data_IF_202611936292
#
_entry.id   IF_202611936292
#
_cell.length_a   1.000
_cell.length_b   1.000
_cell.length_c   1.000
_cell.angle_alpha   90.00
_cell.angle_beta   90.00
_cell.angle_gamma   90.00
#
_symmetry.space_group_name_H-M   'P 1'
#
loop_
_entity.id
_entity.type
_entity.pdbx_description
1 polymer ?
#
# COMPACT_ATOMS: atom_id res chain seq x y z
N UNK A 1 17.79 -12.16 0.19
CA UNK A 1 18.42 -13.06 1.14
C UNK A 1 20.15 -12.26 1.17
N UNK A 2 20.43 -12.05 3.02
CA UNK A 2 21.42 -11.46 2.70
C UNK A 2 22.53 -12.02 3.93
N UNK A 3 23.61 -12.10 3.64
CA UNK A 3 25.00 -13.11 4.34
C UNK A 3 24.22 -14.34 5.13
N UNK A 4 23.62 -15.45 4.49
CA UNK A 4 22.88 -16.45 4.71
C UNK A 4 21.81 -16.35 5.76
N UNK A 5 21.28 -15.25 5.79
CA UNK A 5 20.09 -14.62 6.59
C UNK A 5 18.76 -14.22 5.62
N UNK A 6 17.89 -15.17 5.98
CA UNK A 6 16.42 -14.39 5.32
C UNK A 6 15.90 -12.71 6.38
N UNK A 7 16.01 -12.32 5.69
CA UNK A 7 15.24 -10.65 5.56
C UNK A 7 14.13 -10.21 5.18
N UNK A 8 13.00 -10.44 6.01
CA UNK A 8 11.46 -10.41 5.72
C UNK A 8 11.09 -9.09 6.75
N UNK A 9 10.30 -8.15 5.37
CA UNK A 9 9.38 -6.92 6.12
C UNK A 9 8.33 -7.04 6.08
N UNK A 10 7.15 -7.29 7.08
CA UNK A 10 5.90 -6.97 6.80
C UNK A 10 5.36 -6.25 7.90
N UNK A 11 3.58 -6.03 7.41
CA UNK A 11 3.02 -5.47 8.54
C UNK A 11 2.09 -5.70 9.52
N UNK A 12 2.61 -6.01 10.61
CA UNK A 12 2.37 -6.90 11.87
C UNK A 12 1.37 -6.30 12.55
N UNK A 13 0.46 -6.73 12.73
CA UNK A 13 -0.84 -6.52 14.13
C UNK A 13 -0.49 -7.74 15.05
N UNK A 14 -0.46 -6.84 16.58
CA UNK A 14 -0.52 -8.06 17.29
C UNK A 14 -1.50 -8.96 17.40
N UNK A 15 -2.65 -8.59 17.57
CA UNK A 15 -4.09 -9.46 17.78
C UNK A 15 -4.31 -9.27 16.22
N UNK A 16 -5.56 -10.39 15.85
CA UNK A 16 -6.12 -9.69 14.82
C UNK A 16 -7.51 -10.02 15.30
N UNK A 17 -8.63 -8.48 15.04
CA UNK A 17 -9.80 -8.40 15.43
C UNK A 17 -10.41 -8.34 13.86
N UNK A 18 -11.55 -9.26 14.12
CA UNK A 18 -12.38 -9.44 12.96
C UNK A 18 -13.75 -8.99 13.11
N UNK A 19 -14.01 -8.42 14.47
CA UNK A 19 -15.65 -7.74 15.11
C UNK A 19 -15.64 -9.33 15.45
N UNK A 20 -17.50 -8.97 15.63
CA UNK A 20 -18.30 -10.09 16.12
C UNK A 20 -18.51 -11.18 14.51
N UNK A 21 -17.71 -10.92 13.84
CA UNK A 21 -17.86 -11.91 12.42
C UNK A 21 -18.47 -13.16 13.00
N UNK A 22 -18.05 -13.85 13.73
CA UNK A 22 -18.22 -15.27 13.78
C UNK A 22 -19.99 -15.57 14.78
N UNK A 23 -20.28 -14.16 15.63
CA UNK A 23 -21.26 -14.66 16.45
C UNK A 23 -22.50 -13.50 16.11
N UNK A 24 -22.36 -12.49 14.57
CA UNK A 24 -23.57 -11.84 14.32
C UNK A 24 -23.69 -11.91 13.11
N UNK A 25 -24.95 -11.59 12.50
CA UNK A 25 -25.29 -12.04 11.40
C UNK A 25 -25.18 -10.47 10.13
N UNK A 26 -24.97 -9.53 11.60
CA UNK A 26 -24.49 -8.27 11.06
C UNK A 26 -23.19 -8.46 10.45
N UNK A 27 -23.22 -7.40 9.00
CA UNK A 27 -21.43 -7.26 8.60
C UNK A 27 -20.28 -7.10 9.29
N UNK A 28 -19.47 -6.99 9.00
CA UNK A 28 -18.06 -6.98 10.24
C UNK A 28 -18.12 -5.16 10.34
N UNK A 29 -18.77 -4.59 9.43
CA UNK A 29 -17.88 -3.15 9.63
C UNK A 29 -19.37 -2.41 10.35
N UNK A 30 -20.16 -2.94 10.71
CA UNK A 30 -21.12 -2.35 11.87
C UNK A 30 -21.07 -2.77 13.11
N UNK A 31 -20.25 -3.74 13.44
CA UNK A 31 -19.59 -4.16 14.69
C UNK A 31 -18.00 -3.81 15.68
N UNK A 32 -17.49 -3.92 13.83
CA UNK A 32 -16.33 -3.20 14.38
C UNK A 32 -15.90 -1.78 15.16
N UNK A 33 -15.35 -2.44 16.32
CA UNK A 33 -14.61 -1.34 16.71
C UNK A 33 -13.49 -1.03 16.56
N UNK A 34 -13.51 0.07 16.11
CA UNK A 34 -12.22 1.18 15.39
C UNK A 34 -10.77 0.89 16.32
N UNK A 35 -12.29 1.96 17.66
CA UNK A 35 -11.36 2.42 18.76
C UNK A 35 -9.97 1.26 19.26
N UNK A 36 -10.61 0.09 19.85
CA UNK A 36 -9.84 -0.89 20.00
C UNK A 36 -8.91 -1.92 19.38
N UNK A 37 -8.85 -1.59 17.51
CA UNK A 37 -7.94 -1.93 16.54
C UNK A 37 -6.46 -1.66 16.85
N UNK A 38 -5.85 -3.01 17.08
CA UNK A 38 -4.82 -2.84 17.38
C UNK A 38 -3.84 -2.33 16.34
N UNK A 39 -2.85 -1.59 16.59
CA UNK A 39 -2.00 -0.87 15.49
C UNK A 39 -1.12 -1.85 14.64
N UNK A 40 -1.46 -1.84 13.50
CA UNK A 40 -0.86 -2.63 12.68
C UNK A 40 0.44 -1.66 11.94
N UNK A 41 1.40 -2.19 12.18
CA UNK A 41 2.78 -1.44 11.98
C UNK A 41 3.95 -2.13 11.30
N UNK A 42 5.06 -1.63 10.46
CA UNK A 42 5.93 -2.06 9.55
C UNK A 42 7.39 -2.79 10.72
N UNK A 43 7.48 -3.71 10.42
CA UNK A 43 8.57 -4.57 11.36
C UNK A 43 9.53 -5.57 10.32
N UNK A 44 10.70 -5.68 10.17
CA UNK A 44 12.03 -5.99 9.88
C UNK A 44 11.71 -7.75 10.88
N UNK A 45 12.33 -8.96 10.35
CA UNK A 45 12.11 -10.20 10.71
C UNK A 45 13.74 -10.45 10.34
N UNK A 46 14.87 -10.44 10.52
CA UNK A 46 15.93 -11.24 10.58
C UNK A 46 15.96 -12.84 10.91
N UNK A 47 15.92 -13.94 9.99
CA UNK A 47 16.16 -15.83 10.23
C UNK A 47 17.44 -16.31 9.71
N UNK A 48 17.60 -16.59 11.02
CA UNK A 48 19.38 -17.36 10.29
C UNK A 48 18.72 -18.87 10.16
N UNK A 49 18.70 -19.59 9.06
CA UNK A 49 17.85 -20.34 8.49
C UNK A 49 18.73 -21.99 9.51
N UNK A 50 20.23 -21.91 9.12
CA UNK A 50 20.91 -22.94 9.77
C UNK A 50 20.89 -22.79 10.95
N UNK A 51 20.39 -22.09 11.96
CA UNK A 51 20.30 -22.30 13.21
C UNK A 51 18.76 -22.13 14.04
N UNK A 52 18.19 -21.88 12.84
CA UNK A 52 16.51 -20.78 13.35
C UNK A 52 16.35 -20.29 14.13
N UNK A 53 17.69 -19.72 14.67
CA UNK A 53 17.57 -18.21 15.34
C UNK A 53 17.01 -16.99 14.72
N UNK A 54 16.30 -15.96 15.18
CA UNK A 54 15.75 -15.12 14.44
C UNK A 54 15.56 -13.40 15.43
N UNK A 55 15.82 -12.62 15.14
CA UNK A 55 15.35 -11.44 15.70
C UNK A 55 14.54 -10.19 14.98
N UNK A 56 13.76 -9.30 15.45
CA UNK A 56 13.01 -8.56 15.00
C UNK A 56 13.16 -7.34 15.52
N UNK A 57 12.92 -6.19 14.39
CA UNK A 57 12.50 -5.17 14.76
C UNK A 57 11.90 -4.18 14.13
N UNK A 58 11.26 -3.43 14.83
CA UNK A 58 9.90 -1.95 14.43
C UNK A 58 10.81 -1.40 13.34
N UNK A 59 10.39 -1.12 11.78
CA UNK A 59 10.78 -0.13 10.80
C UNK A 59 10.35 1.29 10.72
N UNK A 60 8.96 1.18 11.19
CA UNK A 60 7.98 2.39 11.29
C UNK A 60 6.61 2.36 12.52
N UNK A 61 6.72 3.45 13.31
CA UNK A 61 5.59 3.19 14.51
C UNK A 61 4.49 3.56 14.24
N UNK A 62 4.10 3.67 13.17
CA UNK A 62 2.73 4.44 13.06
C UNK A 62 2.24 3.48 12.24
N UNK A 63 0.72 3.76 11.43
CA UNK A 63 -0.20 2.54 11.48
C UNK A 63 -0.07 2.42 10.05
N UNK A 64 0.29 1.65 9.19
CA UNK A 64 0.61 1.23 7.78
C UNK A 64 -0.32 -0.28 7.52
N UNK A 65 -0.26 -0.12 6.33
CA UNK A 65 -0.95 -1.40 5.32
C UNK A 65 -0.63 -1.27 4.43
N UNK A 66 -0.29 -2.20 2.91
CA UNK A 66 -0.97 -2.37 1.42
C UNK A 66 1.26 -1.90 1.60
N UNK A 67 2.03 -2.69 1.91
CA UNK A 67 3.50 -2.22 1.32
C UNK A 67 3.57 -2.56 0.16
N UNK A 68 4.65 -1.56 -0.18
CA UNK A 68 4.83 -1.75 -2.08
C UNK A 68 6.03 -1.24 -2.34
N UNK A 69 6.69 -1.74 -2.73
CA UNK A 69 8.24 -1.50 -3.41
C UNK A 69 7.82 -1.60 -5.02
N UNK A 70 9.46 -1.16 -5.21
CA UNK A 70 9.97 -0.97 -6.60
C UNK A 70 9.85 -2.70 -7.09
N UNK A 71 8.85 -3.38 -7.68
CA UNK A 71 9.18 -4.50 -8.39
C UNK A 71 10.11 -5.08 -8.80
N UNK A 72 11.28 -4.28 -9.73
CA UNK A 72 12.62 -4.82 -9.96
C UNK A 72 13.30 -5.28 -8.61
N UNK A 73 13.06 -4.75 -7.58
CA UNK A 73 14.07 -5.61 -6.65
C UNK A 73 13.28 -6.47 -5.73
N UNK A 74 12.35 -7.10 -6.35
CA UNK A 74 11.46 -7.42 -5.70
C UNK A 74 12.14 -9.58 -5.53
N UNK A 75 12.55 -9.41 -3.57
CA UNK A 75 13.64 -10.85 -2.97
C UNK A 75 14.94 -9.94 -3.20
N UNK A 76 15.50 -9.06 -3.51
CA UNK A 76 16.61 -8.41 -3.51
C UNK A 76 16.56 -7.50 -2.19
N UNK A 77 18.00 -6.74 -1.47
CA UNK A 77 18.42 -5.82 -0.76
C UNK A 77 17.53 -4.57 -1.31
N UNK A 78 16.82 -3.75 -0.55
CA UNK A 78 16.01 -2.87 -0.95
C UNK A 78 15.97 -1.45 0.57
N UNK A 79 15.95 0.01 -0.27
CA UNK A 79 15.87 0.97 0.74
C UNK A 79 14.26 1.53 1.00
N UNK A 80 13.53 1.57 0.13
CA UNK A 80 12.40 2.48 0.25
C UNK A 80 11.16 1.16 0.02
N UNK A 81 9.89 1.92 0.94
CA UNK A 81 8.47 1.09 1.08
C UNK A 81 7.73 2.32 0.78
N UNK A 82 6.27 1.62 0.34
CA UNK A 82 5.43 2.75 0.47
C UNK A 82 4.18 1.94 0.66
N UNK A 83 3.60 2.37 1.81
CA UNK A 83 2.31 2.43 2.84
C UNK A 83 1.51 3.05 2.61
N UNK A 84 0.36 2.39 2.45
CA UNK A 84 -1.23 3.46 2.74
C UNK A 84 -0.95 3.62 4.44
N UNK A 85 -1.47 4.95 5.00
CA UNK A 85 -1.12 5.05 6.57
C UNK A 85 -2.60 5.75 6.64
N UNK A 86 -2.77 6.15 8.34
CA UNK A 86 -3.62 6.55 8.59
C UNK A 86 -2.65 8.01 10.10
N UNK A 87 -4.06 9.13 9.47
CA UNK A 87 -3.18 10.14 10.21
C UNK A 87 -3.42 10.37 11.71
N UNK A 88 -4.27 8.89 12.34
CA UNK A 88 -4.51 8.71 13.83
C UNK A 88 -2.99 7.52 14.08
N UNK A 89 -2.53 8.84 15.00
CA UNK A 89 -0.90 8.16 15.97
C UNK A 89 -1.40 7.35 16.47
N UNK A 90 -0.64 6.53 16.71
CA UNK A 90 -0.43 5.63 17.58
C UNK A 90 -1.45 4.30 18.12
N UNK A 91 -2.47 4.29 17.01
CA UNK A 91 -3.07 3.47 16.97
C UNK A 91 -3.77 3.15 15.59
N UNK A 92 -5.08 1.69 15.15
CA UNK A 92 -5.24 1.63 14.04
C UNK A 92 -6.24 2.68 13.43
N UNK A 93 -6.58 2.65 12.50
CA UNK A 93 -7.84 3.86 11.73
C UNK A 93 -7.66 3.53 10.41
N UNK A 94 -8.62 4.14 9.66
CA UNK A 94 -8.76 3.92 8.19
C UNK A 94 -7.68 4.86 7.84
N UNK A 95 -7.72 3.80 6.36
CA UNK A 95 -6.34 4.55 5.41
C UNK A 95 -6.96 5.74 5.02
N UNK A 96 -6.18 6.37 4.80
CA UNK A 96 -6.38 7.53 4.45
C UNK A 96 -4.66 8.25 3.65
N UNK A 97 -3.76 8.23 4.38
CA UNK A 97 -2.49 8.89 3.37
C UNK A 97 -1.61 8.12 2.77
N UNK A 98 -0.57 8.31 2.72
CA UNK A 98 0.89 7.62 1.72
C UNK A 98 2.13 8.07 2.50
N UNK A 99 2.45 7.04 3.33
CA UNK A 99 4.07 6.86 3.79
C UNK A 99 5.11 6.01 2.95
N UNK A 100 6.05 6.89 2.72
CA UNK A 100 7.78 6.83 2.12
C UNK A 100 8.43 6.39 3.49
N UNK A 101 8.74 4.72 3.86
CA UNK A 101 9.61 4.84 4.93
C UNK A 101 10.94 4.35 3.95
N UNK A 102 12.35 4.93 4.66
CA UNK A 102 13.53 4.13 4.57
C UNK A 102 13.55 3.35 5.65
N UNK A 103 13.82 1.81 4.68
CA UNK A 103 14.27 0.87 5.73
C UNK A 103 15.72 0.54 6.39
N UNK A 104 16.75 1.61 5.60
CA UNK A 104 17.77 1.64 6.29
C UNK A 104 17.95 2.62 7.66
N UNK A 105 16.66 3.49 8.06
CA UNK A 105 16.55 4.41 9.05
C UNK A 105 17.57 5.54 9.35
N UNK A 106 18.24 6.06 7.48
CA UNK A 106 19.10 6.48 7.46
C UNK A 106 18.19 8.42 7.69
N UNK A 107 16.61 8.21 7.09
CA UNK A 107 16.05 9.16 6.74
C UNK A 107 14.45 8.94 7.52
N UNK A 108 13.85 9.87 7.63
CA UNK A 108 12.61 10.38 8.37
C UNK A 108 11.87 9.65 7.28
N UNK A 109 10.50 8.94 7.82
CA UNK A 109 9.61 8.97 7.09
C UNK A 109 8.58 10.09 6.25
N UNK A 110 8.87 10.33 5.19
CA UNK A 110 7.74 11.06 4.60
C UNK A 110 6.02 10.43 4.50
N UNK A 111 5.70 11.46 4.49
CA UNK A 111 4.21 11.24 4.83
C UNK A 111 3.55 11.98 4.62
N UNK A 112 2.72 11.92 3.45
CA UNK A 112 1.19 12.72 2.55
C UNK A 112 -0.07 12.27 3.28
N UNK A 113 -1.03 13.08 3.87
CA UNK A 113 -2.11 13.40 4.13
C UNK A 113 -3.23 13.63 3.10
N UNK A 114 -4.47 13.66 2.49
CA UNK A 114 -5.81 14.11 2.11
C UNK A 114 -6.30 14.96 2.79
N UNK A 115 -7.58 15.94 2.24
CA UNK A 115 -8.53 16.25 3.44
C UNK A 115 -9.21 15.04 4.10
N UNK A 116 -9.51 15.33 5.16
CA UNK A 116 -10.52 14.49 6.38
C UNK A 116 -11.20 13.46 5.50
N UNK A 117 -12.38 13.44 4.21
CA UNK A 117 -13.08 12.94 3.96
C UNK A 117 -12.58 12.14 2.43
N UNK A 118 -11.37 12.36 2.26
CA UNK A 118 -10.77 11.34 1.40
C UNK A 118 -10.07 10.29 1.74
N UNK A 119 -10.04 8.89 1.14
CA UNK A 119 -9.75 7.52 1.80
C UNK A 119 -8.80 7.07 0.83
N UNK A 120 -7.30 6.82 0.88
CA UNK A 120 -6.62 6.39 0.06
C UNK A 120 -6.83 4.55 0.01
N UNK A 121 -6.61 3.88 -1.21
CA UNK A 121 -6.67 2.51 -1.32
C UNK A 121 -4.63 1.88 -1.22
N UNK A 122 -4.17 0.98 -1.66
CA UNK A 122 -2.93 0.64 -2.13
C UNK A 122 -2.65 1.49 -3.05
N UNK A 123 -0.81 1.84 -2.35
CA UNK A 123 0.11 2.01 -3.29
C UNK A 123 0.42 1.23 -3.98
N UNK A 124 0.63 1.94 -5.61
CA UNK A 124 1.95 0.63 -6.49
C UNK A 124 2.64 1.63 -7.23
N UNK A 125 3.47 1.20 -6.78
CA UNK A 125 5.13 1.90 -7.67
C UNK A 125 5.03 1.43 -8.88
N UNK A 126 5.31 2.67 -10.12
CA UNK A 126 5.71 2.31 -11.09
C UNK A 126 6.60 3.42 -11.67
N UNK A 127 7.55 2.47 -12.44
CA UNK A 127 8.83 2.99 -12.65
C UNK A 127 8.96 3.85 -13.62
N UNK A 128 9.65 5.12 -13.66
CA UNK A 128 9.88 5.84 -15.06
C UNK A 128 9.86 5.29 -16.11
N UNK A 129 9.34 6.04 -17.40
CA UNK A 129 10.08 5.29 -18.42
C UNK A 129 11.35 5.52 -18.66
N UNK A 130 12.08 4.49 -19.36
CA UNK A 130 13.52 4.39 -19.33
C UNK A 130 14.44 3.75 -17.90
N UNK A 131 13.52 3.88 -17.12
CA UNK A 131 14.56 3.33 -15.79
C UNK A 131 14.92 2.08 -15.72
N UNK A 132 16.07 1.91 -15.93
CA UNK A 132 17.06 1.01 -15.55
C UNK A 132 17.48 0.41 -14.16
N UNK A 133 18.76 -0.49 -13.83
CA UNK A 133 19.78 -0.97 -12.85
C UNK A 133 20.42 0.18 -12.23
N UNK A 134 20.90 0.84 -13.10
CA UNK A 134 21.14 2.62 -12.68
C UNK A 134 20.85 3.70 -12.11
N UNK A 135 18.91 3.78 -12.41
CA UNK A 135 18.33 4.21 -12.08
C UNK A 135 18.12 4.10 -10.22
N UNK A 136 18.25 5.15 -9.80
CA UNK A 136 17.38 5.46 -8.26
C UNK A 136 16.08 4.31 -8.26
N UNK A 137 16.56 3.62 -6.79
CA UNK A 137 15.29 2.74 -6.56
C UNK A 137 13.73 3.10 -6.39
N UNK A 138 13.70 4.65 -6.26
CA UNK A 138 12.74 5.30 -5.65
C UNK A 138 12.28 6.01 -7.52
N UNK A 139 13.14 6.00 -8.22
CA UNK A 139 12.99 6.66 -9.57
C UNK A 139 11.67 6.42 -10.44
N UNK A 140 10.35 7.20 -9.72
CA UNK A 140 9.50 6.63 -10.56
C UNK A 140 8.47 7.44 -9.68
N UNK A 141 7.17 6.44 -10.00
CA UNK A 141 5.59 7.61 -9.77
C UNK A 141 4.83 6.09 -8.18
N UNK A 142 3.98 6.73 -7.53
CA UNK A 142 2.98 6.20 -6.76
C UNK A 142 2.03 6.73 -7.51
N UNK A 143 1.34 5.03 -7.63
CA UNK A 143 -0.23 5.25 -8.44
C UNK A 143 -1.45 4.94 -7.46
N UNK A 144 -2.06 5.45 -6.94
CA UNK A 144 -3.26 4.71 -6.26
C UNK A 144 -4.99 5.30 -6.34
N UNK A 145 -5.60 4.95 -5.95
CA UNK A 145 -7.20 5.52 -5.76
C UNK A 145 -7.59 6.48 -4.32
N UNK A 146 -7.73 7.19 -4.89
CA UNK A 146 -8.43 8.44 -3.58
C UNK A 146 -10.13 8.31 -3.58
N UNK A 147 -10.84 7.70 -2.86
CA UNK A 147 -12.11 7.84 -2.34
C UNK A 147 -12.49 9.60 -1.73
N UNK A 148 -13.03 10.54 -2.05
CA UNK A 148 -13.94 11.14 -1.53
C UNK A 148 -15.32 11.05 -1.10
N UNK A 149 -15.84 10.61 0.26
CA UNK A 149 -16.36 9.94 1.00
C UNK A 149 -17.60 10.87 0.61
N UNK A 150 -17.41 12.09 0.47
CA UNK A 150 -18.17 13.29 0.41
C UNK A 150 -18.77 13.79 -0.76
N UNK A 151 -17.97 13.34 -2.08
CA UNK A 151 -18.81 13.61 -3.28
C UNK A 151 -19.39 11.73 -3.93
N UNK A 152 -18.81 10.77 -2.99
CA UNK A 152 -18.66 9.61 -3.75
C UNK A 152 -18.26 9.29 -5.11
N UNK A 153 -16.95 9.70 -4.83
CA UNK A 153 -16.41 9.94 -6.53
C UNK A 153 -15.04 9.62 -6.09
N UNK A 154 -13.90 9.00 -6.26
CA UNK A 154 -12.42 8.52 -6.53
C UNK A 154 -11.88 9.46 -7.67
N UNK A 155 -9.98 9.42 -7.25
CA UNK A 155 -9.28 9.64 -8.23
C UNK A 155 -8.53 8.76 -8.42
N UNK A 156 -7.66 8.62 -9.18
CA UNK A 156 -6.50 8.09 -9.46
C UNK A 156 -5.50 9.29 -9.41
N UNK A 157 -5.13 8.71 -8.22
CA UNK A 157 -4.02 9.62 -7.79
C UNK A 157 -2.56 9.60 -8.61
N UNK A 158 -1.36 10.64 -8.88
CA UNK A 158 -0.47 9.89 -9.07
C UNK A 158 1.14 11.04 -8.31
N UNK A 159 1.45 10.13 -7.18
CA UNK A 159 2.89 11.14 -6.52
C UNK A 159 3.68 11.19 -7.58
N UNK A 160 4.99 11.91 -7.40
CA UNK A 160 6.63 11.78 -7.26
C UNK A 160 7.11 11.11 -6.24
N UNK A 161 7.65 9.60 -6.82
CA UNK A 161 8.11 8.96 -5.64
C UNK A 161 9.19 9.05 -4.79
N UNK A 162 9.91 9.86 -5.37
CA UNK A 162 10.74 10.87 -4.46
C UNK A 162 10.25 11.55 -3.55
N UNK A 163 9.19 12.47 -3.78
CA UNK A 163 8.53 14.01 -2.98
C UNK A 163 6.63 12.86 -2.82
N UNK A 164 6.76 12.52 -1.87
CA UNK A 164 5.60 12.15 -1.78
C UNK A 164 4.72 13.28 -0.90
N UNK A 165 5.35 13.80 -0.09
CA UNK A 165 4.99 15.13 0.76
C UNK A 165 4.04 15.99 0.04
N UNK A 166 5.08 16.17 -1.29
CA UNK A 166 4.49 17.72 -1.78
C UNK A 166 3.35 16.93 -2.51
N UNK A 167 2.65 16.11 -2.22
CA UNK A 167 1.17 15.60 -2.40
C UNK A 167 1.13 14.81 -4.03
N UNK A 168 -0.28 14.73 -5.04
CA UNK A 168 0.07 14.20 -5.73
C UNK A 168 0.14 15.26 -7.08
N UNK A 169 1.02 14.66 -8.10
CA UNK A 169 1.65 14.97 -9.24
C UNK A 169 0.57 15.99 -10.23
N UNK A 170 -0.94 14.27 -10.20
CA UNK A 170 -1.74 14.18 -10.85
C UNK A 170 -3.52 13.75 -9.86
N UNK A 171 -4.30 14.24 -10.77
CA UNK A 171 -5.30 13.79 -10.23
C UNK A 171 -6.18 13.09 -10.91
N UNK A 172 -6.74 11.99 -11.33
CA UNK A 172 -7.67 12.22 -12.90
C UNK A 172 -8.88 11.07 -12.05
N UNK A 173 -9.89 12.38 -12.14
CA UNK A 173 -11.08 11.87 -11.80
C UNK A 173 -12.29 10.70 -12.63
N UNK A 174 -12.25 10.22 -11.72
CA UNK A 174 -13.64 8.73 -12.31
C UNK A 174 -14.75 9.39 -12.19
N UNK A 175 -15.58 8.62 -13.23
CA UNK A 175 -16.91 9.00 -13.23
C UNK A 175 -18.08 8.54 -12.38
N UNK A 176 -17.61 7.56 -11.49
CA UNK A 176 -18.17 6.71 -10.27
C UNK A 176 -17.43 6.65 -9.15
N UNK A 177 -18.22 6.58 -8.25
CA UNK A 177 -17.27 6.07 -6.40
C UNK A 177 -16.72 4.29 -7.26
N UNK A 178 -15.13 4.06 -6.78
CA UNK A 178 -14.32 3.02 -6.95
C UNK A 178 -15.00 2.49 -5.23
N UNK A 179 -15.49 1.32 -5.26
CA UNK A 179 -15.35 0.56 -3.96
C UNK A 179 -14.25 0.64 -3.20
N UNK A 180 -13.61 0.52 -1.67
CA UNK A 180 -12.36 0.08 -0.96
C UNK A 180 -11.93 -0.72 -2.25
N UNK A 181 -11.11 -1.28 -2.98
CA UNK A 181 -10.39 -2.08 -3.53
C UNK A 181 -9.53 -3.12 -2.92
N UNK A 182 -9.21 -4.25 -3.25
CA UNK A 182 -7.71 -4.50 -2.56
C UNK A 182 -6.21 -4.13 -3.52
N UNK A 183 -5.91 -5.30 -4.11
CA UNK A 183 -4.54 -5.72 -4.40
C UNK A 183 -4.50 -5.05 -6.05
N UNK A 184 -3.52 -4.64 -6.48
CA UNK A 184 -3.54 -4.15 -8.26
C UNK A 184 -2.02 -4.42 -8.16
N UNK A 185 -1.84 -4.59 -9.48
CA UNK A 185 -0.63 -4.33 -10.41
C UNK A 185 -0.49 -3.14 -11.07
N UNK A 186 0.52 -2.80 -11.21
CA UNK A 186 1.50 -1.61 -12.74
C UNK A 186 1.96 -3.28 -13.17
N UNK A 187 1.66 -2.93 -14.70
CA UNK A 187 2.58 -3.78 -15.72
C UNK A 187 3.14 -2.84 -16.76
N UNK A 188 3.93 -2.43 -17.08
CA UNK A 188 4.37 -1.55 -18.06
C UNK A 188 3.93 -2.37 -19.71
N UNK A 189 3.82 -3.67 -19.73
CA UNK A 189 3.38 -4.33 -21.42
C UNK A 189 2.16 -5.08 -21.41
N UNK A 190 1.27 -3.93 -20.33
CA UNK A 190 -0.81 -4.74 -20.17
C UNK A 190 -0.90 -2.95 -20.29
N UNK A 191 -0.43 -2.68 -22.35
CA UNK A 191 -1.62 -1.62 -22.05
C UNK A 191 -2.41 -1.81 -23.66
N UNK A 192 -3.30 -1.96 -22.71
CA UNK A 192 -4.59 -2.63 -23.80
C UNK A 192 -5.16 -1.65 -24.46
N UNK A 193 -5.94 -1.37 -25.77
CA UNK A 193 -6.40 -0.53 -26.20
C UNK A 193 -7.83 -0.55 -25.87
N UNK A 194 -8.68 0.57 -26.03
CA UNK A 194 -9.96 0.38 -25.88
C UNK A 194 -10.73 -0.38 -26.27
N UNK A 195 -10.36 -0.81 -27.46
CA UNK A 195 -11.45 -1.96 -28.32
C UNK A 195 -11.07 -3.00 -27.58
N UNK A 196 -9.61 -3.52 -27.09
CA UNK A 196 -9.13 -4.44 -26.37
C UNK A 196 -10.22 -4.69 -24.96
N UNK A 197 -10.23 -3.61 -24.39
CA UNK A 197 -10.55 -3.04 -22.88
C UNK A 197 -12.74 -3.52 -23.08
N UNK A 198 -13.18 -3.06 -24.30
CA UNK A 198 -14.54 -3.02 -24.60
C UNK A 198 -14.90 -4.51 -24.83
N UNK A 199 -14.41 -5.59 -25.75
CA UNK A 199 -14.58 -6.89 -25.46
C UNK A 199 -13.97 -7.79 -24.59
N UNK A 200 -13.40 -7.45 -23.89
CA UNK A 200 -12.52 -8.45 -22.67
C UNK A 200 -13.93 -7.66 -21.64
N UNK A 201 -14.68 -6.85 -21.49
CA UNK A 201 -15.68 -6.33 -20.34
C UNK A 201 -17.13 -7.21 -21.54
N UNK A 202 -16.94 -7.17 -22.67
CA UNK A 202 -18.21 -7.53 -22.83
C UNK A 202 -18.83 -9.21 -23.06
N UNK A 203 -17.38 -9.61 -23.02
CA UNK A 203 -17.52 -11.26 -22.47
C UNK A 203 -18.12 -11.77 -21.25
N UNK A 204 -19.24 -12.28 -21.19
CA UNK A 204 -20.01 -12.64 -20.42
C UNK A 204 -19.14 -13.42 -19.44
N UNK A 205 -19.13 -13.48 -18.33
CA UNK A 205 -17.97 -14.74 -17.36
C UNK A 205 -18.95 -15.93 -17.44
N UNK A 206 -17.98 -17.06 -18.17
CA UNK A 206 -18.00 -18.16 -18.30
C UNK A 206 -17.90 -18.73 -16.83
N UNK A 207 -18.88 -19.60 -16.44
CA UNK A 207 -19.47 -19.94 -15.17
C UNK A 207 -17.52 -20.61 -15.54
N UNK A 208 -17.24 -20.80 -13.76
CA UNK A 208 -16.19 -21.20 -13.29
C UNK A 208 -16.31 -22.86 -13.19
#
# INVERSE_FOLDING_TARGET
EADGRLVIDMVRVPDLVLGEASASEDPVWKTLDLESMPLSALWRYEVQPATGAWTKRQLHDQHVDFPSINRSISGKPYRYTYCATSPIKGRSGPLQGLVKVDVSGEREPEVWLPQPQEFLGEASFCPRAGSGPESAEDDGYIVSFLLDGRSQRSDIVVFDAQKIADGPICRLRTQSFLPHALHGSFSPELVPDQAQIEAAWSKKPTSL
#
